data_IF_658995868303
#
_entry.id   IF_658995868303
#
_cell.length_a   1.000
_cell.length_b   1.000
_cell.length_c   1.000
_cell.angle_alpha   90.00
_cell.angle_beta   90.00
_cell.angle_gamma   90.00
#
_symmetry.space_group_name_H-M   'P 1'
#
loop_
_entity.id
_entity.type
_entity.pdbx_description
1 polymer ?
#
# COMPACT_ATOMS: atom_id res chain seq x y z
N UNK A 1 -13.33 -11.95 -14.35
CA UNK A 1 -12.75 -11.25 -13.49
C UNK A 1 -11.41 -11.12 -13.64
N UNK A 2 -10.49 -10.09 -14.21
CA UNK A 2 -9.25 -9.99 -14.83
C UNK A 2 -8.45 -10.15 -12.84
N UNK A 3 -7.87 -10.86 -12.46
CA UNK A 3 -7.10 -11.00 -11.74
C UNK A 3 -5.95 -9.95 -11.94
N UNK A 4 -6.34 -8.65 -11.08
CA UNK A 4 -4.84 -7.57 -11.24
C UNK A 4 -3.63 -8.41 -10.68
N UNK A 5 -2.65 -8.59 -11.67
CA UNK A 5 -1.68 -9.16 -11.37
C UNK A 5 -0.91 -8.42 -9.78
N UNK A 6 -0.26 -8.80 -9.31
CA UNK A 6 0.22 -8.13 -8.28
C UNK A 6 1.92 -8.29 -8.19
N UNK A 7 2.28 -7.05 -8.45
CA UNK A 7 3.95 -6.76 -8.68
C UNK A 7 4.61 -7.19 -7.44
N UNK A 8 5.83 -7.49 -7.96
CA UNK A 8 6.74 -7.79 -6.45
C UNK A 8 7.27 -6.31 -6.23
N UNK A 9 7.81 -6.39 -4.66
CA UNK A 9 8.64 -5.20 -4.43
C UNK A 9 9.66 -4.30 -4.84
N UNK A 10 10.04 -3.17 -5.47
CA UNK A 10 10.99 -3.17 -5.96
C UNK A 10 12.26 -3.05 -5.57
N UNK A 11 11.80 -2.51 -4.00
CA UNK A 11 13.41 -2.23 -2.99
C UNK A 11 12.86 -3.00 -1.51
N UNK A 12 13.04 -4.26 -1.30
CA UNK A 12 12.68 -5.34 -0.38
C UNK A 12 13.23 -4.60 1.07
N UNK A 13 14.45 -3.69 1.02
CA UNK A 13 15.07 -2.95 1.96
C UNK A 13 14.60 -1.70 2.69
N UNK A 14 13.11 -1.62 1.84
CA UNK A 14 12.44 -0.39 2.49
C UNK A 14 11.36 -0.62 2.10
N UNK A 15 10.40 0.31 2.42
CA UNK A 15 8.74 0.68 2.38
C UNK A 15 7.91 -0.32 2.50
N UNK A 16 6.83 -0.58 2.84
CA UNK A 16 6.02 -1.74 3.20
C UNK A 16 6.70 -2.91 3.57
N UNK A 17 7.47 -3.27 2.84
CA UNK A 17 8.09 -4.49 2.60
C UNK A 17 8.97 -4.60 4.06
N UNK A 18 9.95 -3.93 4.05
CA UNK A 18 11.04 -3.65 5.12
C UNK A 18 10.32 -3.85 6.36
N UNK A 19 9.35 -2.66 6.59
CA UNK A 19 8.64 -2.61 7.76
C UNK A 19 7.81 -3.48 7.74
N UNK A 20 7.02 -4.45 7.21
CA UNK A 20 6.25 -5.82 7.38
C UNK A 20 7.17 -6.42 8.00
N UNK A 21 8.55 -6.67 7.95
CA UNK A 21 9.18 -7.98 8.04
C UNK A 21 9.62 -7.61 9.96
N UNK A 22 10.44 -5.82 10.09
CA UNK A 22 10.60 -5.63 11.17
C UNK A 22 9.52 -5.43 12.11
N UNK A 23 8.51 -5.33 12.19
CA UNK A 23 6.93 -5.44 12.56
C UNK A 23 6.44 -7.21 13.22
N UNK A 24 7.24 -7.85 12.37
CA UNK A 24 7.33 -9.43 11.98
C UNK A 24 6.33 -10.01 11.29
N UNK A 25 6.06 -9.44 10.81
CA UNK A 25 4.71 -9.75 9.73
C UNK A 25 5.08 -10.56 8.94
N UNK A 26 4.51 -11.67 8.27
CA UNK A 26 4.87 -12.19 6.90
C UNK A 26 4.92 -11.36 5.77
N UNK A 27 5.99 -10.71 5.65
CA UNK A 27 5.76 -9.71 4.33
C UNK A 27 4.92 -10.08 2.89
N UNK A 28 5.25 -11.34 2.66
CA UNK A 28 4.70 -11.49 1.47
C UNK A 28 3.23 -11.94 1.39
N UNK A 29 2.55 -12.21 2.67
CA UNK A 29 0.91 -12.23 2.90
C UNK A 29 0.67 -10.99 3.09
N UNK A 30 1.62 -10.00 3.94
CA UNK A 30 1.19 -8.42 3.65
C UNK A 30 1.44 -7.77 2.55
N UNK A 31 1.90 -8.05 1.89
CA UNK A 31 2.31 -6.99 0.81
C UNK A 31 1.22 -7.65 -0.52
N UNK A 32 0.99 -9.19 -0.40
CA UNK A 32 -0.23 -9.39 -1.51
C UNK A 32 -1.64 -8.74 -0.66
N UNK A 33 -1.87 -8.47 0.45
CA UNK A 33 -2.68 -8.33 1.06
C UNK A 33 -3.33 -7.08 1.05
N UNK A 34 -2.40 -6.08 1.11
CA UNK A 34 -2.50 -4.85 1.22
C UNK A 34 -1.88 -4.05 -0.38
N UNK A 35 -1.73 -4.99 -0.98
CA UNK A 35 -1.78 -4.78 -2.83
C UNK A 35 -3.33 -4.28 -3.18
N UNK A 36 -4.11 -5.96 -2.45
CA UNK A 36 -5.27 -5.96 -3.27
C UNK A 36 -6.15 -4.72 -2.47
N UNK A 37 -6.33 -4.53 -1.15
CA UNK A 37 -6.75 -3.33 -0.34
C UNK A 37 -6.29 -2.15 -1.19
N UNK A 38 -5.59 -1.59 -1.48
CA UNK A 38 -5.16 -0.10 -2.25
C UNK A 38 -5.83 0.21 -3.22
N UNK A 39 -5.59 -1.43 -4.63
CA UNK A 39 -6.20 -1.50 -5.80
C UNK A 39 -7.48 -1.38 -5.44
N UNK A 40 -8.39 -1.94 -4.65
CA UNK A 40 -9.42 -1.99 -4.48
C UNK A 40 -10.37 -0.33 -4.31
N UNK A 41 -9.87 -0.12 -3.25
CA UNK A 41 -10.15 0.94 -2.21
C UNK A 41 -9.89 2.51 -3.10
N UNK A 42 -8.78 2.66 -3.69
CA UNK A 42 -8.37 3.46 -4.58
C UNK A 42 -8.14 3.33 -6.24
N UNK A 43 -8.33 2.49 -6.37
CA UNK A 43 -8.67 1.87 -7.89
C UNK A 43 -7.25 1.74 -8.60
N UNK A 44 -5.58 1.94 -7.78
CA UNK A 44 -4.83 1.83 -8.15
C UNK A 44 -4.64 0.23 -9.45
N UNK A 45 -3.60 0.72 -10.34
CA UNK A 45 -2.99 -0.09 -11.20
C UNK A 45 -2.21 -0.93 -10.57
N UNK A 46 -1.39 -1.57 -11.08
CA UNK A 46 -0.38 -2.49 -10.19
C UNK A 46 0.91 -1.67 -9.77
N UNK A 47 1.32 -1.15 -11.09
CA UNK A 47 2.51 -0.47 -10.50
C UNK A 47 2.77 0.69 -10.29
N UNK A 48 1.41 1.45 -9.76
CA UNK A 48 0.88 3.09 -9.10
C UNK A 48 0.72 2.11 -7.51
N UNK A 49 0.54 0.76 -7.30
CA UNK A 49 0.25 0.15 -5.78
C UNK A 49 1.68 -0.42 -5.67
N UNK A 50 2.27 -0.83 -6.30
CA UNK A 50 3.78 -1.60 -6.07
C UNK A 50 4.38 0.11 -5.81
N UNK A 51 4.51 1.07 -6.69
CA UNK A 51 5.12 2.25 -5.84
C UNK A 51 4.57 3.14 -4.65
N UNK A 52 3.14 2.61 -4.32
CA UNK A 52 3.09 3.61 -3.30
C UNK A 52 3.35 2.26 -1.69
N UNK A 53 3.56 1.00 -2.15
CA UNK A 53 3.73 -0.04 -1.07
C UNK A 53 5.67 0.51 -0.99
N UNK A 54 6.52 0.49 -2.11
CA UNK A 54 7.87 0.92 -1.77
C UNK A 54 8.05 2.21 -1.62
N UNK A 55 7.26 3.50 -1.08
CA UNK A 55 7.34 4.57 -0.68
C UNK A 55 7.17 4.60 0.62
N UNK A 56 7.78 5.70 1.39
CA UNK A 56 7.20 6.26 2.82
C UNK A 56 5.74 6.33 3.13
N UNK A 57 5.08 5.60 2.57
CA UNK A 57 3.55 5.90 2.28
C UNK A 57 2.93 4.57 3.27
N UNK A 58 3.55 3.50 1.97
CA UNK A 58 3.85 2.00 2.27
C UNK A 58 4.39 1.96 3.31
N UNK A 59 5.54 2.21 4.40
CA UNK A 59 6.35 2.34 5.49
C UNK A 59 5.08 2.18 6.67
N UNK A 60 4.68 3.76 6.57
CA UNK A 60 3.49 3.98 7.72
C UNK A 60 2.18 3.29 6.90
N UNK A 61 2.27 2.86 6.31
CA UNK A 61 0.83 1.81 6.42
C UNK A 61 1.24 0.47 7.16
N UNK A 62 2.06 0.20 6.55
CA UNK A 62 2.83 -1.23 7.38
C UNK A 62 3.17 -1.18 8.87
N UNK A 63 3.61 0.39 9.12
CA UNK A 63 3.25 0.14 10.71
C UNK A 63 2.11 0.36 11.25
N UNK A 64 1.04 0.77 10.46
CA UNK A 64 -0.84 1.22 10.65
C UNK A 64 -1.46 0.09 11.20
N UNK A 65 -0.49 -1.68 10.40
CA UNK A 65 -1.32 -2.72 10.68
C UNK A 65 -1.02 -3.36 11.81
N UNK A 66 -0.28 -2.95 13.04
CA UNK A 66 0.20 -3.35 13.83
C UNK A 66 -1.12 -2.72 15.00
N UNK A 67 -1.98 -1.98 14.59
CA UNK A 67 -3.33 -1.40 15.07
C UNK A 67 -4.19 -2.49 14.42
N UNK A 68 -4.23 -3.17 14.34
CA UNK A 68 -5.59 -3.96 13.61
C UNK A 68 -5.24 -5.68 14.71
N UNK A 69 -6.40 -5.85 15.62
CA UNK A 69 -6.62 -7.15 15.93
C UNK A 69 -6.29 -8.40 15.34
N UNK A 70 -5.86 -9.17 15.52
CA UNK A 70 -6.00 -10.48 15.23
C UNK A 70 -4.88 -10.42 13.92
N UNK A 71 -5.49 -11.22 12.71
CA UNK A 71 -4.36 -11.23 11.58
C UNK A 71 -4.60 -9.99 10.74
N UNK A 72 -3.12 -9.18 10.73
CA UNK A 72 -3.10 -8.04 10.45
C UNK A 72 -2.45 -7.97 8.78
N UNK A 73 -2.69 -9.67 8.67
CA UNK A 73 -2.20 -9.68 6.97
C UNK A 73 -3.27 -10.32 6.40
N UNK A 74 -4.85 -10.32 7.14
CA UNK A 74 -6.05 -10.23 5.70
C UNK A 74 -6.32 -8.93 5.11
N UNK A 75 -6.57 -8.84 3.86
CA UNK A 75 -7.03 -7.92 2.83
C UNK A 75 -8.02 -6.98 3.19
N UNK A 76 -9.00 -7.94 3.44
CA UNK A 76 -10.30 -7.44 4.04
C UNK A 76 -10.35 -6.49 5.55
N UNK A 77 -9.35 -6.94 6.20
CA UNK A 77 -8.88 -6.05 7.47
C UNK A 77 -7.74 -4.94 7.50
N UNK A 78 -7.09 -4.85 6.40
CA UNK A 78 -6.29 -3.86 5.63
C UNK A 78 -7.40 -2.74 5.45
N UNK A 79 -8.22 -3.02 4.66
CA UNK A 79 -9.54 -2.36 3.96
C UNK A 79 -9.97 -1.81 4.86
N UNK A 80 -10.79 -2.60 6.02
CA UNK A 80 -11.42 -1.91 6.73
C UNK A 80 -10.33 -0.57 7.57
N UNK A 81 -9.29 -1.02 8.33
CA UNK A 81 -8.75 -0.04 8.46
C UNK A 81 -8.44 1.15 7.20
N UNK A 82 -8.02 1.43 6.35
CA UNK A 82 -7.89 2.13 5.40
C UNK A 82 -9.35 2.73 5.03
N UNK A 83 -10.09 2.81 5.47
CA UNK A 83 -11.62 3.05 5.32
C UNK A 83 -11.60 3.80 6.92
N UNK A 84 -11.61 3.73 8.10
CA UNK A 84 -11.65 4.14 9.09
C UNK A 84 -10.61 5.27 9.19
N UNK A 85 -9.21 5.15 8.50
CA UNK A 85 -8.57 6.10 8.32
C UNK A 85 -8.96 6.97 7.81
N UNK A 86 -9.55 6.96 6.58
CA UNK A 86 -10.26 7.35 5.52
C UNK A 86 -11.54 8.60 5.79
N UNK A 87 -12.15 8.21 7.01
CA UNK A 87 -12.84 8.75 7.84
C UNK A 87 -12.53 9.93 8.57
N UNK A 88 -11.42 9.85 9.10
CA UNK A 88 -10.30 11.53 9.79
C UNK A 88 -9.78 12.18 8.47
N UNK A 89 -10.15 13.24 9.09
CA UNK A 89 -9.58 13.82 7.99
C UNK A 89 -7.92 14.03 7.82
N UNK A 90 -7.14 14.32 9.02
CA UNK A 90 -5.44 14.60 8.81
C UNK A 90 -5.11 13.24 7.69
N UNK A 91 -6.09 12.01 7.83
CA UNK A 91 -5.47 10.86 7.14
C UNK A 91 -5.68 11.14 5.30
N UNK A 92 -7.27 11.56 5.49
CA UNK A 92 -7.83 11.43 4.10
C UNK A 92 -6.68 12.31 3.59
N UNK A 93 -6.54 13.51 3.85
CA UNK A 93 -5.80 14.54 3.27
C UNK A 93 -4.32 13.95 2.88
N UNK A 94 -3.57 12.94 3.63
CA UNK A 94 -2.37 12.52 3.65
C UNK A 94 -2.73 11.31 2.64
N UNK A 95 -3.42 10.42 2.80
CA UNK A 95 -3.66 9.48 1.55
C UNK A 95 -3.98 10.51 0.17
N UNK A 96 -4.74 11.32 0.10
CA UNK A 96 -5.12 11.80 -1.50
C UNK A 96 -3.94 12.28 -2.11
N UNK A 97 -2.72 13.24 -0.94
CA UNK A 97 -1.35 13.43 -1.48
C UNK A 97 -0.43 12.44 -1.42
N UNK A 98 -0.41 11.44 -0.78
CA UNK A 98 0.29 9.93 -1.13
C UNK A 98 0.30 9.79 -2.87
N UNK A 99 -1.50 9.37 -3.20
CA UNK A 99 -1.76 8.94 -4.14
C UNK A 99 -1.57 9.66 -5.31
N UNK A 100 -1.46 11.06 -4.93
CA UNK A 100 -1.56 12.27 -5.98
C UNK A 100 -0.06 12.16 -6.52
N UNK A 101 1.06 11.96 -5.63
CA UNK A 101 2.13 11.51 -6.03
C UNK A 101 2.33 10.51 -6.79
N UNK A 102 2.07 9.05 -6.37
CA UNK A 102 2.16 7.94 -7.25
C UNK A 102 1.91 8.01 -8.51
N UNK A 103 0.64 9.40 -8.94
CA UNK A 103 -0.14 9.02 -10.05
C UNK A 103 1.02 10.10 -10.95
N UNK A 104 1.76 11.01 -10.34
CA UNK A 104 2.39 11.96 -10.75
C UNK A 104 3.78 11.39 -11.33
N UNK A 105 4.31 10.64 -10.40
CA UNK A 105 5.54 9.64 -10.22
C UNK A 105 5.80 8.45 -11.38
N UNK A 106 4.54 7.49 -11.35
CA UNK A 106 4.27 6.61 -12.22
C UNK A 106 4.19 7.03 -13.67
N UNK A 107 2.93 8.76 -14.53
CA UNK A 107 3.21 8.84 -15.23
C UNK A 107 4.29 9.71 -16.22
N UNK A 108 5.62 9.75 -15.17
CA UNK A 108 6.81 10.24 -15.57
C UNK A 108 7.93 9.15 -16.93
N UNK A 109 7.86 8.37 -15.97
CA UNK A 109 8.51 7.61 -16.67
C UNK A 109 8.33 6.74 -17.65
N UNK A 110 7.35 7.20 -18.86
CA UNK A 110 7.14 6.48 -20.16
C UNK A 110 7.15 8.02 -21.21
N UNK A 111 7.87 9.23 -20.75
CA UNK A 111 7.79 10.25 -21.63
C UNK A 111 10.00 10.87 -21.53
N UNK A 112 10.62 9.91 -21.93
CA UNK A 112 12.12 9.97 -21.65
C UNK A 112 12.36 8.82 -22.41
N UNK A 113 12.25 8.42 -24.09
CA UNK A 113 12.88 7.56 -24.83
C UNK A 113 13.37 8.59 -25.99
#
# INVERSE_FOLDING_TARGET
>A
MSVRAILPTADPASGFWAASRDNGLDAHLAWAAASWALARVFRLKPAEVRFYLDSDAGRLLAEDLMFIDGDPTSADAIEALIWARLDHLGWRRWYAAAIAQVRGGTGGAAAGA
#
